data_IF_279460583168
#
_entry.id   IF_279460583168
#
_cell.length_a   1.000
_cell.length_b   1.000
_cell.length_c   1.000
_cell.angle_alpha   90.00
_cell.angle_beta   90.00
_cell.angle_gamma   90.00
#
_symmetry.space_group_name_H-M   'P 1'
#
loop_
_entity.id
_entity.type
_entity.pdbx_description
1 polymer ?
#
# COMPACT_ATOMS: atom_id res chain seq x y z
N UNK A 1 -14.12 2.15 -12.13
CA UNK A 1 -12.64 1.87 -11.85
C UNK A 1 -12.05 0.87 -12.57
N UNK A 2 -11.34 1.24 -13.37
CA UNK A 2 -10.35 0.15 -14.22
C UNK A 2 -9.65 -0.53 -13.02
N UNK A 3 -9.27 -1.89 -13.00
CA UNK A 3 -8.60 -2.52 -12.05
C UNK A 3 -6.93 -2.06 -11.90
N UNK A 4 -6.78 -1.42 -12.93
CA UNK A 4 -5.87 -0.95 -13.43
C UNK A 4 -5.36 0.60 -12.73
N UNK A 5 -6.33 1.23 -12.33
CA UNK A 5 -6.57 2.60 -11.53
C UNK A 5 -6.36 2.25 -10.18
N UNK A 6 -7.00 1.48 -9.89
CA UNK A 6 -7.21 0.86 -8.56
C UNK A 6 -5.87 0.66 -8.00
N UNK A 7 -5.13 -0.32 -9.10
CA UNK A 7 -3.56 -0.69 -8.32
C UNK A 7 -2.33 0.36 -8.49
N UNK A 8 -2.93 1.92 -9.26
CA UNK A 8 -2.25 2.52 -9.17
C UNK A 8 -2.46 3.11 -7.84
N UNK A 9 -3.84 3.77 -7.68
CA UNK A 9 -3.85 4.58 -6.40
C UNK A 9 -3.37 3.82 -5.49
N UNK A 10 -3.60 2.24 -5.31
CA UNK A 10 -2.90 1.71 -4.04
C UNK A 10 -1.01 1.36 -3.44
N UNK A 11 -0.57 1.28 -4.94
CA UNK A 11 0.79 1.86 -5.45
C UNK A 11 0.93 3.25 -4.67
N UNK A 12 0.12 4.49 -4.86
CA UNK A 12 0.68 5.62 -4.43
C UNK A 12 0.23 5.94 -3.32
N UNK A 13 -0.68 5.31 -2.34
CA UNK A 13 -0.89 5.00 -1.01
C UNK A 13 0.44 4.29 -0.03
N UNK A 14 1.44 3.04 -0.74
CA UNK A 14 2.10 2.41 -0.36
C UNK A 14 3.11 3.53 0.06
N UNK A 15 3.74 4.23 -0.91
CA UNK A 15 4.44 5.20 -1.24
C UNK A 15 4.25 6.53 -0.21
N UNK A 16 2.91 7.05 -0.10
CA UNK A 16 2.81 8.02 0.91
C UNK A 16 3.02 7.81 2.28
N UNK A 17 2.41 5.95 2.55
CA UNK A 17 2.56 5.61 4.19
C UNK A 17 3.94 5.36 4.60
N UNK A 18 4.91 4.83 3.57
CA UNK A 18 6.42 4.77 3.50
C UNK A 18 6.87 6.09 3.69
N UNK A 19 6.72 7.40 3.49
CA UNK A 19 7.11 8.43 3.45
C UNK A 19 6.64 9.42 5.03
N UNK A 20 5.22 8.72 5.16
CA UNK A 20 5.13 9.04 6.47
C UNK A 20 5.60 8.74 7.53
N UNK A 21 5.76 7.10 7.42
CA UNK A 21 6.55 6.26 8.37
C UNK A 21 8.43 7.03 8.51
N UNK A 22 8.84 6.83 7.62
CA UNK A 22 9.94 8.05 7.63
C UNK A 22 9.85 9.40 8.61
N UNK A 23 8.84 10.19 8.01
CA UNK A 23 8.59 11.62 8.53
C UNK A 23 8.21 11.26 10.21
N UNK A 24 7.51 9.99 10.20
CA UNK A 24 7.56 9.87 12.46
C UNK A 24 8.43 9.31 13.28
N UNK A 25 9.12 8.65 12.13
CA UNK A 25 10.89 8.45 12.44
C UNK A 25 11.97 9.31 12.67
N UNK A 26 12.13 10.46 12.28
CA UNK A 26 12.57 11.56 12.25
C UNK A 26 11.86 12.40 13.85
N UNK A 27 10.99 11.98 14.05
CA UNK A 27 9.77 12.88 15.02
C UNK A 27 9.75 12.04 16.29
N UNK A 28 11.18 10.79 16.58
CA UNK A 28 10.55 9.66 17.90
C UNK A 28 9.30 9.33 17.46
N UNK A 29 8.57 9.29 16.70
CA UNK A 29 6.91 8.88 16.94
C UNK A 29 6.68 7.33 15.96
N UNK A 30 7.42 6.63 17.55
CA UNK A 30 7.63 5.21 17.06
C UNK A 30 6.46 4.57 16.45
N UNK A 31 5.40 4.64 17.38
CA UNK A 31 4.40 3.50 17.22
C UNK A 31 3.71 4.23 16.21
N UNK A 32 3.33 5.68 15.54
CA UNK A 32 2.95 6.32 14.68
C UNK A 32 3.99 5.85 13.23
N UNK A 33 5.09 5.61 13.44
CA UNK A 33 6.02 4.93 12.22
C UNK A 33 6.00 3.39 11.99
N UNK A 34 5.86 3.02 13.00
CA UNK A 34 5.44 1.34 13.00
C UNK A 34 3.79 1.00 12.37
N UNK A 35 3.10 2.14 12.97
CA UNK A 35 1.62 1.73 12.59
C UNK A 35 1.43 1.92 10.28
N UNK A 36 2.04 2.95 10.24
CA UNK A 36 2.32 3.74 9.18
C UNK A 36 2.64 2.63 7.78
N UNK A 37 4.04 2.05 8.49
CA UNK A 37 4.62 0.89 7.69
C UNK A 37 4.24 -0.46 7.71
N UNK A 38 3.36 -0.67 8.63
CA UNK A 38 2.68 -1.95 8.63
C UNK A 38 1.30 -1.69 7.84
N UNK A 39 0.51 -1.02 7.73
CA UNK A 39 -0.32 -0.39 6.70
C UNK A 39 -0.21 -0.37 5.30
N UNK A 40 1.32 -0.24 4.65
CA UNK A 40 1.74 0.17 3.42
C UNK A 40 2.12 -1.68 3.08
N UNK A 41 2.62 -2.28 4.22
CA UNK A 41 3.09 -3.50 4.44
C UNK A 41 1.77 -4.52 3.76
N UNK A 42 0.77 -3.88 4.24
CA UNK A 42 -0.78 -4.97 4.31
C UNK A 42 -1.40 -4.84 2.79
N UNK A 43 -1.16 -3.25 2.36
CA UNK A 43 -1.91 -2.75 1.50
C UNK A 43 -1.08 -3.65 0.04
N UNK A 44 0.67 -3.58 0.33
CA UNK A 44 1.37 -4.50 -0.64
C UNK A 44 1.02 -5.73 -0.69
N UNK A 45 0.67 -6.18 0.14
CA UNK A 45 0.25 -7.89 0.08
C UNK A 45 -1.11 -7.52 -0.86
N UNK A 46 -2.15 -6.77 -0.24
CA UNK A 46 -3.22 -7.07 -0.96
C UNK A 46 -3.25 -6.63 -2.37
N UNK A 47 -2.28 -6.12 -2.77
CA UNK A 47 -1.92 -6.03 -3.93
C UNK A 47 -1.33 -6.83 -4.89
N UNK A 48 -0.22 -7.75 -4.49
CA UNK A 48 -0.10 -9.04 -5.19
C UNK A 48 -0.97 -10.02 -5.23
N UNK A 49 -2.10 -9.92 -4.57
CA UNK A 49 -2.98 -11.25 -4.40
C UNK A 49 -4.10 -10.19 -5.25
N UNK A 50 -4.03 -9.62 -6.19
CA UNK A 50 -5.09 -8.63 -6.62
C UNK A 50 -5.18 -8.91 -7.77
N UNK A 51 -6.31 -9.68 -8.76
CA UNK A 51 -5.86 -9.85 -9.87
C UNK A 51 -6.18 -8.32 -11.36
N UNK A 52 -5.33 -8.44 -12.29
CA UNK A 52 -5.47 -7.54 -13.32
C UNK A 52 -6.57 -7.44 -14.06
N UNK A 53 -6.63 -6.57 -14.93
CA UNK A 53 -8.31 -6.23 -15.68
C UNK A 53 -7.72 -7.45 -17.13
N UNK A 54 -6.87 -8.33 -17.34
CA UNK A 54 -6.29 -9.26 -18.25
C UNK A 54 -6.51 -10.30 -17.32
N UNK A 55 -6.73 -10.46 -16.32
CA UNK A 55 -6.31 -11.68 -15.44
C UNK A 55 -8.10 -12.42 -15.96
N UNK A 56 -8.43 -13.55 -16.80
CA UNK A 56 -9.38 -14.62 -16.94
C UNK A 56 -9.76 -14.66 -15.37
N UNK A 57 -10.98 -14.65 -15.14
CA UNK A 57 -11.73 -14.82 -13.85
C UNK A 57 -11.70 -16.82 -13.98
N UNK A 58 -11.03 -17.24 -13.43
CA UNK A 58 -11.00 -18.80 -12.89
C UNK A 58 -12.75 -19.09 -12.45
N UNK A 59 -13.20 -19.29 -13.05
CA UNK A 59 -14.76 -19.74 -12.73
C UNK A 59 -14.51 -21.32 -11.83
#
# INVERSE_FOLDING_TARGET
MKKDEIRKMLQDDIENFRSKAQHYDTLHLFEAAKYADNLASNIELALTTMPSDGDQKIY
#
